data_IF_510672282580
#
_entry.id   IF_510672282580
#
_cell.length_a   1.000
_cell.length_b   1.000
_cell.length_c   1.000
_cell.angle_alpha   90.00
_cell.angle_beta   90.00
_cell.angle_gamma   90.00
#
_symmetry.space_group_name_H-M   'P 1'
#
loop_
_entity.id
_entity.type
_entity.pdbx_description
1 polymer ?
#
# COMPACT_ATOMS: atom_id res chain seq x y z
N UNK A 1 -14.11 -9.28 -16.66
CA UNK A 1 -14.39 -10.08 -17.80
C UNK A 1 -15.91 -9.70 -17.32
N UNK A 2 -16.26 -10.31 -16.42
CA UNK A 2 -17.52 -10.07 -16.02
C UNK A 2 -18.65 -9.17 -16.38
N UNK A 3 -18.17 -7.75 -15.82
CA UNK A 3 -18.12 -6.48 -16.15
C UNK A 3 -18.65 -6.05 -17.47
N UNK A 4 -18.03 -6.79 -18.63
CA UNK A 4 -18.25 -6.41 -19.92
C UNK A 4 -19.30 -7.26 -20.25
N UNK A 5 -18.80 -8.71 -19.67
CA UNK A 5 -20.28 -9.38 -20.21
C UNK A 5 -21.45 -8.87 -19.92
N UNK A 6 -21.76 -8.98 -18.93
CA UNK A 6 -22.74 -7.77 -18.16
C UNK A 6 -23.09 -6.65 -19.25
N UNK A 7 -22.62 -5.85 -19.86
CA UNK A 7 -22.72 -4.77 -20.62
C UNK A 7 -23.14 -5.18 -21.93
N UNK A 8 -23.00 -6.65 -22.49
CA UNK A 8 -23.24 -7.36 -23.84
C UNK A 8 -24.52 -8.17 -23.56
N UNK A 9 -25.31 -8.43 -22.27
CA UNK A 9 -25.83 -9.13 -22.08
C UNK A 9 -26.92 -9.26 -23.38
N UNK A 10 -28.04 -8.18 -23.58
CA UNK A 10 -28.48 -7.50 -24.87
C UNK A 10 -28.31 -8.44 -26.43
N UNK A 11 -26.63 -7.87 -26.21
CA UNK A 11 -25.83 -8.57 -27.44
C UNK A 11 -26.25 -9.88 -27.52
N UNK A 12 -25.49 -10.35 -26.60
CA UNK A 12 -25.39 -11.86 -26.72
C UNK A 12 -26.81 -12.55 -26.55
N UNK A 13 -27.79 -12.36 -26.26
CA UNK A 13 -29.48 -12.68 -25.88
C UNK A 13 -29.58 -12.42 -27.72
N UNK A 14 -29.62 -11.57 -28.09
CA UNK A 14 -30.03 -11.04 -29.54
C UNK A 14 -29.07 -12.23 -30.57
N UNK A 15 -27.55 -12.45 -30.46
CA UNK A 15 -26.94 -13.19 -31.24
C UNK A 15 -27.45 -14.70 -31.03
N UNK A 16 -28.31 -14.93 -29.70
CA UNK A 16 -29.09 -16.39 -30.13
C UNK A 16 -29.93 -16.52 -31.07
N UNK A 17 -30.80 -15.31 -30.96
CA UNK A 17 -31.92 -15.03 -32.42
C UNK A 17 -31.50 -15.13 -34.02
N UNK A 18 -30.36 -14.77 -33.98
CA UNK A 18 -29.81 -14.41 -35.44
C UNK A 18 -28.96 -15.38 -35.68
N UNK A 19 -27.93 -16.36 -34.87
CA UNK A 19 -27.26 -17.21 -35.16
C UNK A 19 -27.47 -18.55 -34.79
N UNK A 20 -28.04 -19.76 -35.14
CA UNK A 20 -28.66 -21.00 -34.76
C UNK A 20 -27.68 -21.85 -34.53
N UNK A 21 -26.09 -21.33 -34.86
CA UNK A 21 -25.17 -22.24 -33.68
C UNK A 21 -24.84 -21.77 -32.83
N UNK A 22 -25.55 -20.73 -31.64
CA UNK A 22 -25.12 -19.97 -30.57
C UNK A 22 -25.97 -20.94 -29.65
N UNK A 23 -25.71 -22.04 -29.02
CA UNK A 23 -25.62 -22.81 -27.87
C UNK A 23 -26.03 -22.47 -26.93
N UNK A 24 -25.12 -21.93 -26.44
CA UNK A 24 -24.60 -21.71 -25.09
C UNK A 24 -24.91 -20.36 -24.63
N UNK A 25 -25.77 -19.61 -24.71
CA UNK A 25 -26.27 -18.60 -24.18
C UNK A 25 -27.29 -18.82 -22.76
N UNK A 26 -26.14 -17.44 -21.58
CA UNK A 26 -27.02 -17.94 -20.45
C UNK A 26 -28.48 -17.85 -20.82
N UNK A 27 -29.13 -18.20 -19.58
CA UNK A 27 -30.75 -18.11 -19.12
C UNK A 27 -30.49 -16.35 -18.46
N UNK A 28 -31.99 -16.48 -18.23
CA UNK A 28 -32.18 -14.97 -17.48
C UNK A 28 -32.06 -15.29 -16.06
N UNK A 29 -31.55 -16.37 -15.44
CA UNK A 29 -31.51 -16.99 -13.81
C UNK A 29 -29.97 -16.76 -13.86
N UNK A 30 -29.38 -17.36 -15.33
CA UNK A 30 -27.37 -16.97 -15.38
C UNK A 30 -27.07 -15.88 -14.65
N UNK A 31 -27.89 -14.64 -15.69
CA UNK A 31 -27.95 -13.68 -15.75
C UNK A 31 -27.76 -12.84 -14.73
N UNK A 32 -28.99 -13.50 -14.30
CA UNK A 32 -29.19 -13.05 -12.28
C UNK A 32 -27.75 -13.01 -11.14
N UNK A 33 -27.78 -14.30 -11.30
CA UNK A 33 -26.35 -14.97 -10.84
C UNK A 33 -24.82 -14.49 -11.30
N UNK A 34 -24.58 -13.86 -12.34
CA UNK A 34 -23.34 -13.41 -12.69
C UNK A 34 -23.12 -12.32 -12.34
N UNK A 35 -24.57 -11.30 -12.06
CA UNK A 35 -24.67 -9.83 -11.60
C UNK A 35 -24.67 -10.12 -9.98
N UNK A 36 -24.85 -10.87 -9.81
CA UNK A 36 -24.83 -10.77 -8.02
C UNK A 36 -23.22 -11.46 -7.69
N UNK A 37 -22.57 -12.59 -8.60
CA UNK A 37 -20.94 -12.92 -8.02
C UNK A 37 -20.75 -11.65 -8.92
N UNK A 38 -20.71 -10.37 -9.30
CA UNK A 38 -20.21 -9.20 -9.53
C UNK A 38 -19.70 -8.48 -8.84
N UNK A 39 -21.13 -8.11 -8.22
CA UNK A 39 -20.85 -6.95 -6.81
C UNK A 39 -20.22 -7.99 -6.00
N UNK A 40 -20.27 -9.37 -5.58
CA UNK A 40 -19.72 -10.00 -4.52
C UNK A 40 -18.64 -9.69 -4.54
N UNK A 41 -17.80 -9.68 -5.98
CA UNK A 41 -16.10 -9.90 -6.69
C UNK A 41 -15.81 -8.61 -6.73
N UNK A 42 -16.43 -7.84 -6.99
CA UNK A 42 -15.84 -6.02 -7.07
C UNK A 42 -14.92 -5.77 -6.06
N UNK A 43 -15.57 -5.86 -4.58
CA UNK A 43 -14.79 -5.21 -3.46
C UNK A 43 -13.37 -5.97 -4.12
N UNK A 44 -13.03 -7.29 -4.18
CA UNK A 44 -11.95 -7.61 -4.28
C UNK A 44 -11.39 -7.48 -5.21
N UNK A 45 -11.72 -7.21 -6.21
CA UNK A 45 -11.01 -6.27 -7.21
C UNK A 45 -10.22 -4.71 -7.62
N UNK A 46 -11.46 -4.39 -6.67
CA UNK A 46 -10.93 -3.32 -6.29
C UNK A 46 -9.84 -2.96 -5.14
N UNK A 47 -9.97 -3.93 -4.67
CA UNK A 47 -8.72 -3.99 -3.37
C UNK A 47 -7.50 -4.74 -3.83
N UNK A 48 -7.57 -6.14 -4.86
CA UNK A 48 -6.35 -6.40 -5.50
C UNK A 48 -5.33 -4.88 -6.43
N UNK A 49 -6.40 -4.32 -6.88
CA UNK A 49 -5.74 -2.99 -7.97
C UNK A 49 -5.27 -2.26 -6.93
N UNK A 50 -6.04 -1.62 -5.76
CA UNK A 50 -5.22 -0.77 -5.20
C UNK A 50 -3.93 -1.94 -4.48
N UNK A 51 -3.97 -2.71 -4.17
CA UNK A 51 -2.94 -3.35 -3.61
C UNK A 51 -1.53 -3.41 -4.79
N UNK A 52 -1.86 -3.77 -5.34
CA UNK A 52 -1.10 -3.25 -6.71
C UNK A 52 -0.82 -1.90 -6.89
N UNK A 53 -0.84 -1.12 -6.12
CA UNK A 53 -0.55 0.62 -6.68
C UNK A 53 1.30 0.14 -5.75
N UNK A 54 1.67 1.42 -6.61
CA UNK A 54 3.16 1.69 -6.01
C UNK A 54 3.62 2.96 -6.01
N UNK A 55 2.30 3.83 -5.64
CA UNK A 55 3.09 5.00 -5.38
C UNK A 55 2.91 5.82 -4.15
N UNK A 56 1.74 4.81 -3.42
CA UNK A 56 1.70 5.26 -2.03
C UNK A 56 2.12 4.00 -1.59
N UNK A 57 2.20 4.15 0.27
CA UNK A 57 2.45 2.77 1.45
C UNK A 57 1.69 2.02 0.90
N UNK A 58 1.64 0.65 0.94
CA UNK A 58 0.28 -0.47 0.30
C UNK A 58 0.06 -1.08 1.99
N UNK A 59 1.23 -1.13 2.55
CA UNK A 59 1.54 -2.46 3.85
C UNK A 59 0.21 -1.93 4.89
N UNK A 60 0.38 -0.45 5.24
CA UNK A 60 -0.95 -0.04 5.78
C UNK A 60 -2.32 -0.37 5.91
N UNK A 61 -2.19 -0.47 4.18
CA UNK A 61 -3.98 -0.33 3.90
C UNK A 61 -4.47 -2.28 3.76
N UNK A 62 -3.48 -3.24 4.26
CA UNK A 62 -3.38 -4.49 4.31
C UNK A 62 -4.83 -4.63 4.87
N UNK A 63 -4.66 -4.75 5.96
CA UNK A 63 -5.64 -5.13 7.57
C UNK A 63 -7.34 -4.34 7.52
N UNK A 64 -7.15 -3.01 6.76
CA UNK A 64 -8.76 -2.75 6.75
C UNK A 64 -9.40 -3.21 5.79
N UNK A 65 -8.20 -3.70 4.46
CA UNK A 65 -8.69 -4.45 2.90
C UNK A 65 -8.93 -5.80 3.28
N UNK A 66 -8.51 -6.67 3.95
CA UNK A 66 -8.27 -7.70 4.04
C UNK A 66 -9.94 -7.95 5.24
N UNK A 67 -10.09 -7.33 6.24
CA UNK A 67 -11.36 -6.82 7.00
C UNK A 67 -12.70 -7.02 6.25
N UNK A 68 -12.26 -5.82 5.26
CA UNK A 68 -13.94 -5.75 4.57
C UNK A 68 -13.95 -6.79 3.61
N UNK A 69 -12.96 -7.94 2.80
CA UNK A 69 -13.06 -9.04 2.32
C UNK A 69 -14.19 -9.67 3.09
N UNK A 70 -13.95 -10.17 5.05
CA UNK A 70 -14.19 -10.63 5.25
C UNK A 70 -16.08 -10.41 5.61
N UNK A 71 -15.76 -9.20 6.11
CA UNK A 71 -17.49 -8.40 6.21
C UNK A 71 -18.18 -8.96 5.02
N UNK A 72 -17.96 -8.96 3.35
CA UNK A 72 -18.48 -9.32 2.28
C UNK A 72 -18.76 -10.25 2.82
N UNK A 73 -17.29 -11.61 2.77
CA UNK A 73 -18.04 -13.24 3.16
C UNK A 73 -19.22 -13.63 4.13
N UNK A 74 -19.26 -12.82 5.21
CA UNK A 74 -19.54 -13.02 6.37
C UNK A 74 -21.32 -12.36 5.77
N UNK A 75 -21.85 -11.59 5.45
CA UNK A 75 -22.84 -10.70 4.74
C UNK A 75 -23.80 -11.91 3.84
N UNK A 76 -22.15 -12.25 3.21
CA UNK A 76 -23.04 -13.30 2.01
C UNK A 76 -23.31 -14.87 1.92
N UNK A 77 -22.80 -15.17 3.78
CA UNK A 77 -22.61 -16.24 4.29
C UNK A 77 -23.98 -17.26 3.83
N UNK A 78 -24.94 -16.43 4.27
CA UNK A 78 -26.32 -17.33 4.32
C UNK A 78 -27.29 -16.91 2.91
N UNK A 79 -26.25 -16.42 1.93
CA UNK A 79 -27.11 -16.16 0.45
C UNK A 79 -28.59 -17.16 0.32
N UNK A 80 -29.81 -16.74 -0.17
CA UNK A 80 -30.88 -17.70 -0.59
C UNK A 80 -30.26 -18.69 -2.29
N UNK A 81 -29.93 -17.73 -3.38
CA UNK A 81 -29.07 -19.09 -3.77
C UNK A 81 -28.11 -19.88 -3.72
N UNK A 82 -28.16 -21.33 -3.53
CA UNK A 82 -27.18 -22.40 -3.02
C UNK A 82 -26.19 -22.13 -4.23
N UNK A 83 -25.42 -21.49 -5.09
CA UNK A 83 -24.51 -21.76 -5.91
C UNK A 83 -23.79 -20.76 -5.51
N UNK A 84 -24.43 -19.61 -5.20
CA UNK A 84 -23.91 -18.25 -4.79
C UNK A 84 -23.56 -18.60 -3.21
N UNK A 85 -24.13 -19.34 -2.11
CA UNK A 85 -23.64 -19.74 -0.85
C UNK A 85 -22.71 -20.57 -1.00
N UNK A 86 -22.48 -21.52 -1.71
CA UNK A 86 -21.36 -22.59 -2.41
C UNK A 86 -20.21 -22.16 -2.28
N UNK A 87 -20.29 -20.77 -3.54
CA UNK A 87 -19.18 -20.16 -3.57
C UNK A 87 -18.16 -19.33 -2.55
N UNK A 88 -19.47 -18.76 -1.81
CA UNK A 88 -19.08 -18.20 -0.53
C UNK A 88 -18.36 -19.15 0.27
N UNK A 89 -18.82 -20.37 0.73
CA UNK A 89 -18.08 -21.15 1.37
C UNK A 89 -16.68 -21.63 1.27
N UNK A 90 -16.47 -21.84 -0.21
CA UNK A 90 -15.23 -22.39 -1.16
C UNK A 90 -14.40 -20.79 -1.16
N UNK A 91 -14.73 -19.68 -0.91
CA UNK A 91 -14.17 -18.55 -1.04
C UNK A 91 -13.73 -18.23 0.35
N UNK A 92 -14.99 -18.58 1.57
CA UNK A 92 -14.15 -18.34 2.95
C UNK A 92 -13.01 -19.76 3.50
N UNK A 93 -13.15 -20.61 2.93
CA UNK A 93 -12.14 -21.84 3.04
C UNK A 93 -10.54 -21.41 2.54
N UNK A 94 -10.52 -20.56 1.49
CA UNK A 94 -9.91 -20.08 0.64
C UNK A 94 -9.14 -18.69 1.94
N UNK A 95 -9.71 -17.92 1.76
CA UNK A 95 -9.89 -17.07 2.83
C UNK A 95 -8.89 -17.02 4.30
N UNK A 96 -9.68 -18.24 5.04
CA UNK A 96 -8.94 -18.92 6.37
C UNK A 96 -7.96 -19.52 6.00
N UNK A 97 -7.63 -20.16 5.36
CA UNK A 97 -6.16 -20.98 4.84
C UNK A 97 -5.29 -19.82 4.42
N UNK A 98 -5.06 -18.52 3.85
CA UNK A 98 -4.51 -17.46 3.87
C UNK A 98 -4.17 -16.56 5.00
N UNK A 99 -5.08 -16.74 5.96
CA UNK A 99 -5.55 -15.81 6.97
C UNK A 99 -4.79 -16.52 8.23
N UNK A 100 -4.43 -17.59 8.07
CA UNK A 100 -3.55 -18.26 8.92
C UNK A 100 -2.32 -18.24 8.83
N UNK A 101 -1.58 -17.70 7.72
CA UNK A 101 0.06 -17.26 7.12
C UNK A 101 -0.36 -15.78 7.99
N UNK A 102 -0.82 -15.24 8.73
CA UNK A 102 -0.70 -13.72 8.81
C UNK A 102 0.54 -13.36 8.48
N UNK A 103 1.24 -12.03 8.17
CA UNK A 103 2.08 -11.23 7.97
C UNK A 103 2.01 -10.66 9.16
N UNK A 104 3.28 -10.69 10.54
CA UNK A 104 3.36 -9.80 11.36
C UNK A 104 3.72 -8.12 10.83
N UNK A 105 4.68 -8.23 10.07
CA UNK A 105 5.40 -7.17 8.93
C UNK A 105 4.26 -6.55 8.56
N UNK A 106 3.17 -6.69 8.16
CA UNK A 106 2.19 -6.33 7.28
C UNK A 106 1.10 -5.67 8.36
N UNK A 107 1.29 -6.44 10.03
CA UNK A 107 0.10 -5.69 10.65
C UNK A 107 0.96 -4.89 11.49
N UNK A 108 2.28 -4.93 11.34
CA UNK A 108 3.18 -3.55 12.03
C UNK A 108 3.10 -2.06 10.98
N UNK A 109 2.74 -2.35 9.85
CA UNK A 109 2.32 -1.19 8.67
C UNK A 109 1.09 -0.73 8.97
N UNK A 110 0.25 -1.62 9.53
CA UNK A 110 -1.33 -1.32 10.16
C UNK A 110 -0.99 -0.43 11.51
N UNK A 111 0.00 -0.76 12.39
CA UNK A 111 -0.21 -0.05 13.25
C UNK A 111 0.89 1.11 13.17
N UNK A 112 1.94 1.55 12.41
CA UNK A 112 2.55 2.73 12.02
C UNK A 112 0.98 3.12 10.96
N UNK A 113 -0.14 3.26 10.67
CA UNK A 113 -1.22 4.02 10.00
C UNK A 113 -1.50 5.19 11.78
N UNK A 114 -0.99 6.44 11.72
CA UNK A 114 -1.70 6.67 12.94
C UNK A 114 -3.53 6.78 13.34
N UNK A 115 -4.33 6.59 12.20
CA UNK A 115 -5.59 6.59 12.24
C UNK A 115 -6.51 4.91 12.38
N UNK A 116 -5.11 3.89 12.66
CA UNK A 116 -5.64 2.73 12.62
C UNK A 116 -4.98 2.46 14.29
N UNK A 117 -3.48 2.09 14.68
CA UNK A 117 -3.06 2.09 16.03
C UNK A 117 -3.22 0.77 16.11
N UNK A 118 -2.49 0.38 17.27
CA UNK A 118 -2.49 -0.85 17.94
C UNK A 118 -4.02 -1.31 18.73
N UNK A 119 -4.27 -0.16 18.93
CA UNK A 119 -5.89 -0.57 19.61
C UNK A 119 -6.91 -0.81 18.66
N UNK A 120 -7.11 -0.36 17.69
CA UNK A 120 -7.95 -0.39 16.73
C UNK A 120 -7.65 -2.04 15.90
N UNK A 121 -6.65 -2.44 15.66
CA UNK A 121 -5.81 -3.59 15.30
C UNK A 121 -6.29 -4.58 16.57
N UNK A 122 -6.27 -5.12 17.77
CA UNK A 122 -6.63 -5.52 18.97
C UNK A 122 -8.26 -5.85 18.48
N UNK A 123 -9.33 -4.57 18.25
CA UNK A 123 -10.49 -4.95 17.93
C UNK A 123 -11.08 -5.87 17.34
N UNK A 124 -10.20 -5.90 15.83
CA UNK A 124 -10.60 -6.03 14.62
C UNK A 124 -10.25 -7.62 14.72
N UNK A 125 -9.08 -7.88 15.53
CA UNK A 125 -8.36 -9.64 16.04
C UNK A 125 -9.73 -10.05 16.55
N UNK A 126 -9.80 -9.76 17.67
CA UNK A 126 -11.08 -10.29 18.82
C UNK A 126 -12.17 -10.30 17.74
N UNK A 127 -12.92 -9.75 17.16
CA UNK A 127 -14.00 -9.69 16.08
C UNK A 127 -13.47 -11.16 15.63
N UNK A 128 -12.38 -11.05 14.67
CA UNK A 128 -12.25 -12.05 13.92
C UNK A 128 -11.95 -13.39 14.03
N UNK A 129 -11.42 -13.77 15.30
CA UNK A 129 -10.49 -14.99 15.90
C UNK A 129 -10.08 -14.45 17.27
N UNK A 130 -11.60 -14.45 18.25
CA UNK A 130 -11.39 -14.33 19.29
C UNK A 130 -10.65 -15.27 20.41
N UNK A 131 -10.32 -16.24 19.43
CA UNK A 131 -9.62 -17.37 20.48
C UNK A 131 -7.91 -16.88 20.64
N UNK A 132 -7.62 -16.75 19.19
CA UNK A 132 -5.80 -16.45 19.17
C UNK A 132 -5.55 -15.03 19.45
N UNK A 133 -6.78 -14.11 19.28
CA UNK A 133 -6.44 -12.77 19.41
C UNK A 133 -5.55 -11.92 20.17
N UNK A 134 -5.24 -12.29 21.26
CA UNK A 134 -4.58 -11.92 22.75
C UNK A 134 -2.90 -12.65 22.24
N UNK A 135 -3.07 -13.73 21.56
CA UNK A 135 -1.42 -14.13 21.45
C UNK A 135 -0.79 -13.36 20.09
N UNK A 136 -1.88 -13.18 18.68
CA UNK A 136 -1.59 -12.24 17.95
C UNK A 136 -1.23 -11.06 18.18
N UNK A 137 -1.75 -10.57 19.30
CA UNK A 137 -1.13 -9.17 19.87
C UNK A 137 0.09 -9.04 20.42
N UNK A 138 0.26 -10.19 21.27
CA UNK A 138 1.57 -10.22 22.23
C UNK A 138 2.55 -10.42 21.24
N UNK A 139 2.24 -11.34 20.14
CA UNK A 139 3.28 -11.53 19.05
C UNK A 139 3.31 -10.41 18.93
N UNK A 140 3.14 -9.39 17.69
CA UNK A 140 3.16 -8.18 17.22
C UNK A 140 4.00 -7.03 17.96
N UNK A 141 3.77 -7.00 19.54
CA UNK A 141 4.11 -6.52 20.31
C UNK A 141 5.78 -6.60 20.53
N UNK A 142 5.94 -7.67 20.97
CA UNK A 142 7.34 -8.31 20.93
C UNK A 142 7.65 -8.29 19.62
N UNK A 143 7.44 -8.54 18.77
CA UNK A 143 8.03 -8.26 17.51
C UNK A 143 8.44 -6.81 17.11
N UNK A 144 7.38 -5.98 17.27
CA UNK A 144 7.67 -4.38 17.32
C UNK A 144 8.90 -3.61 17.98
N UNK A 145 8.80 -3.99 18.90
CA UNK A 145 10.09 -4.01 20.43
C UNK A 145 11.25 -4.57 20.11
N UNK A 146 11.20 -6.02 19.79
CA UNK A 146 12.34 -6.37 19.17
C UNK A 146 12.92 -5.10 17.75
N UNK A 147 12.60 -5.52 16.89
CA UNK A 147 12.66 -4.61 16.08
C UNK A 147 13.26 -2.98 15.92
N UNK A 148 12.00 -2.12 16.86
CA UNK A 148 12.75 -0.92 17.13
C UNK A 148 13.87 -0.75 18.43
N UNK A 149 14.26 -1.83 19.04
CA UNK A 149 16.19 -2.19 19.58
C UNK A 149 16.84 -1.96 18.78
N UNK A 150 16.33 -2.43 17.58
CA UNK A 150 17.65 -2.71 16.49
C UNK A 150 17.87 -1.46 15.79
N UNK A 151 17.15 -0.63 15.55
CA UNK A 151 16.76 0.83 15.21
C UNK A 151 16.98 1.91 16.31
N UNK A 152 17.34 1.78 17.19
CA UNK A 152 17.72 2.65 18.31
C UNK A 152 19.16 2.39 18.17
N UNK A 153 19.90 1.08 18.18
CA UNK A 153 21.21 1.28 18.47
C UNK A 153 21.93 1.52 16.90
N UNK A 154 20.67 1.44 16.35
CA UNK A 154 21.37 1.88 14.24
C UNK A 154 21.55 3.49 14.19
N UNK A 155 20.61 4.58 15.26
CA UNK A 155 20.04 5.61 14.85
C UNK A 155 20.25 6.05 16.39
N UNK A 156 21.21 6.15 17.09
CA UNK A 156 21.45 6.99 18.07
C UNK A 156 21.22 7.85 18.08
N UNK A 157 20.75 9.12 18.75
CA UNK A 157 20.02 10.26 19.11
C UNK A 157 19.52 10.91 17.53
N UNK A 158 18.22 11.51 17.78
CA UNK A 158 17.84 12.55 17.45
C UNK A 158 16.84 13.29 18.00
N UNK A 159 17.23 14.50 19.05
CA UNK A 159 16.19 15.08 19.55
C UNK A 159 14.62 15.20 19.28
N UNK A 160 14.18 15.04 20.23
CA UNK A 160 13.06 14.83 20.68
C UNK A 160 12.02 16.24 20.74
N UNK A 161 11.94 17.27 19.29
CA UNK A 161 11.22 18.47 20.16
C UNK A 161 10.02 17.62 19.75
N UNK A 162 9.19 17.78 21.15
CA UNK A 162 7.61 18.14 21.40
C UNK A 162 7.06 19.15 21.03
N UNK A 163 6.65 19.53 20.03
CA UNK A 163 5.89 20.48 19.51
C UNK A 163 4.11 20.45 20.39
N UNK A 164 3.96 21.05 20.95
CA UNK A 164 2.42 21.17 21.53
C UNK A 164 1.62 21.91 20.54
N UNK A 165 0.99 21.17 19.80
CA UNK A 165 -0.31 22.02 18.84
C UNK A 165 -1.38 22.61 19.78
N UNK A 166 -0.97 24.28 19.74
CA UNK A 166 -1.97 25.03 20.36
C UNK A 166 -2.33 26.14 19.24
N UNK A 167 -3.24 25.57 18.46
CA UNK A 167 -3.48 26.57 16.85
C UNK A 167 -4.02 27.68 17.43
N UNK A 168 -3.28 28.95 17.62
CA UNK A 168 -3.77 30.69 17.75
C UNK A 168 -2.93 31.34 16.79
N UNK A 169 -3.45 31.37 15.50
CA UNK A 169 -2.36 32.18 14.28
C UNK A 169 -2.94 33.76 14.41
N UNK A 170 -2.05 34.36 14.71
CA UNK A 170 -2.16 36.20 14.26
C UNK A 170 -0.30 36.96 14.81
N UNK A 171 -0.69 37.38 13.71
CA UNK A 171 0.35 38.64 13.72
C UNK A 171 1.81 38.46 14.01
N UNK A 172 2.26 39.02 12.10
CA UNK A 172 3.63 39.80 11.79
C UNK A 172 4.96 39.43 12.38
N UNK A 173 5.50 39.00 11.47
CA UNK A 173 6.91 39.80 11.49
C UNK A 173 8.41 39.90 12.68
N UNK A 174 9.13 39.54 12.52
CA UNK A 174 10.35 40.13 12.17
C UNK A 174 11.74 39.42 12.33
N UNK A 175 12.74 39.89 11.96
CA UNK A 175 14.28 38.69 11.64
C UNK A 175 14.62 39.03 13.22
N UNK A 176 15.29 37.67 13.87
CA UNK A 176 16.13 38.19 15.14
C UNK A 176 17.33 36.69 14.97
N UNK A 177 18.62 37.10 14.74
CA UNK A 177 19.25 36.60 14.95
C UNK A 177 19.26 35.06 15.90
N UNK A 178 19.66 33.93 15.69
CA UNK A 178 20.60 33.21 16.30
C UNK A 178 21.23 32.76 18.00
N UNK A 179 20.15 33.95 18.59
CA UNK A 179 20.01 33.27 20.11
C UNK A 179 18.89 32.30 20.54
N UNK A 180 17.89 32.44 20.21
CA UNK A 180 17.10 31.40 20.37
C UNK A 180 17.13 29.90 20.26
N UNK A 181 18.21 29.50 19.40
CA UNK A 181 18.54 27.78 18.92
C UNK A 181 19.30 27.66 20.06
N UNK A 182 20.38 28.10 20.25
CA UNK A 182 21.16 28.07 21.16
C UNK A 182 20.72 28.22 22.93
N UNK A 183 19.63 28.55 23.33
CA UNK A 183 18.51 28.63 24.10
C UNK A 183 17.44 26.88 24.28
N UNK A 184 17.10 26.78 23.02
CA UNK A 184 16.44 26.12 22.98
C UNK A 184 17.11 24.67 22.93
N UNK A 185 18.23 24.40 22.85
CA UNK A 185 18.76 23.41 22.82
C UNK A 185 19.11 23.06 24.65
N UNK A 186 19.27 23.89 25.15
CA UNK A 186 19.31 24.01 26.78
C UNK A 186 18.45 23.54 27.89
N UNK A 187 17.35 24.12 27.17
CA UNK A 187 16.43 23.29 27.63
C UNK A 187 15.53 21.97 27.12
N UNK A 188 16.04 21.44 25.98
CA UNK A 188 15.99 19.86 25.47
C UNK A 188 16.61 19.24 26.05
N UNK A 189 17.38 19.75 27.22
CA UNK A 189 18.51 18.52 27.66
C UNK A 189 18.31 18.84 29.31
N UNK A 190 16.48 18.99 29.68
CA UNK A 190 16.04 19.32 30.72
C UNK A 190 14.67 18.50 31.23
N UNK A 191 14.10 18.11 29.96
CA UNK A 191 12.83 17.58 30.22
C UNK A 191 12.54 15.43 29.94
N UNK A 192 12.65 15.36 31.21
CA UNK A 192 11.96 14.05 31.52
C UNK A 192 11.16 13.19 30.48
N UNK A 193 11.83 12.77 29.65
CA UNK A 193 11.42 11.00 29.40
C UNK A 193 10.69 10.61 30.92
N UNK A 194 9.29 9.88 30.83
CA UNK A 194 8.87 9.72 32.28
C UNK A 194 9.72 8.55 32.20
N UNK A 195 10.55 8.10 33.38
CA UNK A 195 11.52 7.62 33.25
C UNK A 195 10.94 5.88 33.40
N UNK A 196 11.31 5.71 31.61
CA UNK A 196 11.03 4.12 31.51
C UNK A 196 10.50 3.99 30.08
N UNK A 197 9.69 4.44 29.83
CA UNK A 197 8.66 4.59 28.48
C UNK A 197 9.98 4.84 27.30
N UNK A 198 9.64 3.97 26.29
CA UNK A 198 9.81 3.82 24.72
C UNK A 198 8.93 5.17 23.83
N UNK A 199 10.07 5.66 22.86
CA UNK A 199 9.47 6.53 21.54
C UNK A 199 8.12 5.96 21.13
N UNK A 200 8.31 4.00 21.11
CA UNK A 200 7.52 3.41 20.62
C UNK A 200 5.81 3.34 21.37
N UNK A 201 6.48 3.50 22.90
CA UNK A 201 5.25 3.43 23.66
C UNK A 201 4.80 5.01 23.66
N UNK A 202 5.26 5.56 23.69
CA UNK A 202 4.47 7.19 23.50
C UNK A 202 3.50 7.10 22.40
N UNK A 203 4.34 6.36 20.96
CA UNK A 203 3.30 6.47 19.86
C UNK A 203 1.90 5.42 19.87
N UNK A 204 2.03 4.71 20.27
CA UNK A 204 0.99 3.49 20.77
C UNK A 204 0.26 4.42 21.53
N UNK A 205 0.35 5.08 22.81
CA UNK A 205 -0.28 5.88 23.69
C UNK A 205 -1.07 7.34 23.15
N UNK A 206 -0.37 7.47 22.47
CA UNK A 206 -1.24 8.60 21.39
C UNK A 206 -2.58 8.53 20.94
N UNK A 207 -3.35 9.74 21.00
CA UNK A 207 -4.74 8.98 20.42
C UNK A 207 -4.53 9.02 18.89
N UNK A 208 -5.17 8.16 18.37
CA UNK A 208 -5.59 7.43 17.12
C UNK A 208 -6.47 9.22 16.11
N UNK A 209 -5.55 9.42 14.98
CA UNK A 209 -6.08 10.18 14.08
C UNK A 209 -7.61 10.00 13.76
N UNK A 210 -8.63 10.51 13.71
CA UNK A 210 -10.09 10.08 13.09
C UNK A 210 -9.93 10.07 11.62
N UNK A 211 -10.22 8.90 11.03
CA UNK A 211 -9.88 8.22 9.77
C UNK A 211 -11.21 9.28 8.78
N UNK A 212 -12.60 9.51 9.13
CA UNK A 212 -13.12 10.39 8.40
C UNK A 212 -12.63 11.65 8.52
N UNK A 213 -12.21 12.39 9.23
CA UNK A 213 -11.58 13.86 9.07
C UNK A 213 -10.17 13.90 8.31
N UNK A 214 -9.17 12.64 8.12
CA UNK A 214 -8.00 12.57 7.14
C UNK A 214 -8.08 11.01 6.37
N UNK A 215 -9.28 11.19 5.36
CA UNK A 215 -9.22 10.15 4.52
C UNK A 215 -7.79 10.15 3.55
N UNK A 216 -7.34 11.11 3.21
CA UNK A 216 -6.27 11.31 2.04
C UNK A 216 -5.51 11.66 2.46
N UNK A 217 -4.70 10.96 4.26
CA UNK A 217 -3.23 11.05 5.04
C UNK A 217 -2.63 10.06 4.20
N UNK A 218 -1.37 10.94 4.11
CA UNK A 218 -0.19 10.24 3.26
C UNK A 218 0.54 9.95 4.28
N UNK A 219 0.36 8.41 4.60
CA UNK A 219 1.04 8.32 6.00
C UNK A 219 2.70 7.86 6.11
N UNK A 220 3.26 8.09 4.84
CA UNK A 220 5.03 8.15 4.71
C UNK A 220 5.13 9.76 4.97
N UNK A 221 4.41 10.92 4.72
CA UNK A 221 5.03 12.49 4.57
C UNK A 221 4.57 12.31 5.62
N UNK A 222 2.86 12.20 6.72
CA UNK A 222 2.65 12.38 8.28
C UNK A 222 4.24 11.64 9.29
N UNK A 223 5.18 10.90 8.89
CA UNK A 223 6.37 10.15 9.58
C UNK A 223 7.31 10.98 9.22
N UNK A 224 7.23 11.39 8.10
CA UNK A 224 8.46 12.62 7.87
C UNK A 224 8.59 13.87 8.24
N UNK A 225 6.77 14.59 8.52
CA UNK A 225 6.63 15.70 9.33
C UNK A 225 7.26 15.55 10.50
N UNK A 226 6.95 14.00 11.06
CA UNK A 226 6.95 13.76 12.57
C UNK A 226 8.42 13.25 13.07
N UNK A 227 9.42 13.67 12.26
CA UNK A 227 10.71 12.96 12.33
C UNK A 227 11.75 13.29 13.62
N UNK A 228 11.46 14.40 13.72
CA UNK A 228 11.56 15.14 15.10
C UNK A 228 11.79 14.84 16.32
N UNK A 229 10.32 13.88 16.35
CA UNK A 229 9.74 13.96 17.41
C UNK A 229 9.77 12.44 17.93
N UNK A 230 9.65 11.54 16.77
CA UNK A 230 10.34 10.23 16.78
C UNK A 230 11.19 9.38 16.50
N UNK A 231 12.03 10.43 15.90
CA UNK A 231 13.70 10.05 15.90
C UNK A 231 14.21 8.49 15.31
N UNK A 232 14.45 7.79 15.80
CA UNK A 232 14.73 6.19 15.76
C UNK A 232 13.75 5.20 15.06
N UNK A 233 12.61 5.36 15.76
CA UNK A 233 11.21 4.75 15.60
C UNK A 233 10.48 5.71 14.14
N UNK A 234 10.62 6.95 13.55
CA UNK A 234 10.15 7.06 12.35
C UNK A 234 10.90 6.51 10.79
N UNK A 235 12.57 6.11 11.43
CA UNK A 235 13.05 5.37 10.23
C UNK A 235 12.26 4.07 10.39
N UNK A 236 12.08 3.55 11.26
CA UNK A 236 11.34 2.17 11.30
C UNK A 236 10.25 2.18 10.66
N UNK A 237 9.09 2.94 10.92
CA UNK A 237 7.71 3.03 10.40
C UNK A 237 7.86 3.56 9.02
N UNK A 238 9.08 4.17 8.13
CA UNK A 238 8.84 4.11 7.31
C UNK A 238 9.76 3.10 5.87
N UNK A 239 10.19 2.24 7.10
CA UNK A 239 11.40 1.12 6.16
C UNK A 239 9.82 0.11 6.23
N UNK A 240 9.08 0.08 7.18
CA UNK A 240 8.17 -1.34 7.18
C UNK A 240 6.57 -0.87 6.34
N UNK A 241 6.42 0.82 6.08
CA UNK A 241 5.52 1.30 5.01
C UNK A 241 5.86 0.80 3.86
N UNK A 242 7.11 1.41 3.53
CA UNK A 242 7.36 1.09 2.34
C UNK A 242 7.60 -0.33 1.83
N UNK A 243 7.39 -1.09 2.37
CA UNK A 243 7.27 -2.42 2.01
C UNK A 243 5.83 -3.05 1.01
N UNK A 244 6.01 -2.91 -0.03
CA UNK A 244 4.69 -3.60 -0.88
C UNK A 244 3.88 -4.64 -0.20
N UNK A 245 2.84 -5.12 -0.22
CA UNK A 245 1.93 -6.13 -0.10
C UNK A 245 2.56 -7.10 -0.81
N UNK A 246 2.04 -6.72 -2.62
CA UNK A 246 1.86 -7.66 -3.55
C UNK A 246 3.57 -7.44 -4.64
N UNK A 247 3.80 -8.73 -5.33
CA UNK A 247 4.91 -8.58 -6.29
C UNK A 247 4.49 -7.85 -7.34
N UNK A 248 2.76 -7.57 -7.57
CA UNK A 248 2.72 -6.61 -8.72
C UNK A 248 3.69 -5.90 -9.54
N UNK A 249 3.76 -5.22 -8.47
CA UNK A 249 4.99 -3.80 -9.16
C UNK A 249 6.21 -4.73 -9.82
N UNK A 250 6.70 -5.75 -9.44
CA UNK A 250 7.62 -6.41 -9.95
C UNK A 250 7.04 -7.52 -11.64
N UNK A 251 6.74 -7.54 -11.29
CA UNK A 251 5.70 -8.20 -12.57
C UNK A 251 5.01 -7.29 -13.54
N UNK A 252 4.46 -5.83 -13.15
CA UNK A 252 4.87 -4.82 -14.11
C UNK A 252 6.12 -4.58 -14.72
N UNK A 253 7.25 -4.46 -13.94
CA UNK A 253 8.27 -4.25 -14.46
C UNK A 253 9.07 -5.29 -15.45
N UNK A 254 8.36 -6.34 -15.16
CA UNK A 254 8.67 -7.37 -16.58
C UNK A 254 7.41 -7.63 -17.48
N UNK A 255 6.57 -7.46 -17.38
CA UNK A 255 5.39 -6.73 -18.31
C UNK A 255 6.07 -5.91 -19.25
N UNK A 256 6.83 -4.75 -19.10
CA UNK A 256 7.41 -3.81 -19.59
C UNK A 256 8.97 -4.33 -20.23
N UNK A 257 9.20 -5.11 -19.64
CA UNK A 257 10.51 -6.05 -20.38
C UNK A 257 10.26 -6.38 -21.71
N UNK A 258 8.63 -6.62 -21.76
CA UNK A 258 8.21 -6.98 -23.21
C UNK A 258 8.57 -6.36 -24.07
N UNK A 259 9.18 -4.73 -23.65
CA UNK A 259 9.23 -3.56 -25.32
C UNK A 259 10.73 -3.68 -24.86
N UNK A 260 11.42 -4.13 -24.07
CA UNK A 260 12.61 -4.36 -24.27
C UNK A 260 13.29 -5.81 -24.65
N UNK A 261 12.52 -6.53 -24.35
CA UNK A 261 13.04 -7.75 -25.20
C UNK A 261 11.34 -8.47 -25.79
N UNK A 262 11.37 -7.90 -27.43
CA UNK A 262 10.41 -7.91 -28.49
C UNK A 262 10.77 -9.37 -29.40
N UNK A 263 9.70 -9.16 -30.09
CA UNK A 263 10.34 -10.89 -31.41
C UNK A 263 11.57 -10.11 -32.64
N UNK A 264 11.39 -8.26 -32.38
CA UNK A 264 12.09 -8.18 -33.19
C UNK A 264 13.97 -8.14 -32.44
N UNK A 265 14.21 -7.80 -31.17
CA UNK A 265 15.11 -7.86 -30.38
C UNK A 265 15.26 -8.68 -28.86
N UNK A 266 15.85 -10.03 -29.42
CA UNK A 266 15.44 -10.82 -28.69
C UNK A 266 17.06 -11.89 -28.52
N UNK A 267 18.28 -10.77 -28.52
CA UNK A 267 19.53 -11.34 -28.75
C UNK A 267 20.47 -10.37 -27.67
N UNK A 268 19.28 -9.49 -26.88
CA UNK A 268 20.39 -8.86 -25.63
C UNK A 268 21.00 -9.35 -24.31
N UNK A 269 22.09 -8.93 -24.07
CA UNK A 269 23.04 -9.19 -22.76
C UNK A 269 22.13 -8.88 -21.60
N UNK A 270 21.97 -10.27 -20.70
CA UNK A 270 21.04 -9.89 -19.66
C UNK A 270 21.39 -8.51 -18.72
N UNK A 271 22.91 -7.84 -18.35
CA UNK A 271 23.47 -6.75 -18.47
C UNK A 271 22.88 -5.97 -18.82
N UNK A 272 22.60 -5.67 -20.04
CA UNK A 272 22.08 -4.56 -21.15
C UNK A 272 20.62 -4.37 -20.74
N UNK A 273 19.92 -5.81 -20.76
CA UNK A 273 18.38 -5.58 -20.53
C UNK A 273 18.09 -5.29 -18.86
N UNK A 274 18.76 -5.63 -17.75
CA UNK A 274 18.92 -4.84 -16.85
C UNK A 274 19.29 -3.20 -16.77
N UNK A 275 20.26 -3.06 -17.24
CA UNK A 275 20.58 -1.51 -17.37
C UNK A 275 19.12 -0.29 -18.13
N UNK A 276 18.78 -1.50 -18.72
CA UNK A 276 17.60 -0.64 -19.85
C UNK A 276 16.43 -0.23 -19.05
N UNK A 277 16.10 -1.39 -18.43
CA UNK A 277 14.53 -1.46 -17.10
C UNK A 277 15.24 -0.46 -16.21
N UNK A 278 16.03 -0.55 -15.68
CA UNK A 278 16.98 0.44 -14.46
C UNK A 278 16.82 1.65 -14.75
N UNK A 279 17.51 2.03 -16.33
CA UNK A 279 17.35 3.51 -16.61
C UNK A 279 16.29 4.24 -16.60
N UNK A 280 15.03 3.11 -17.26
CA UNK A 280 13.54 3.70 -17.25
C UNK A 280 12.63 3.63 -16.19
N UNK A 281 13.02 2.80 -15.31
CA UNK A 281 12.39 3.23 -14.32
C UNK A 281 12.86 4.30 -13.39
N UNK A 282 14.27 4.70 -13.71
CA UNK A 282 14.73 5.84 -13.12
C UNK A 282 14.53 6.83 -13.50
N UNK A 283 13.90 7.12 -14.66
CA UNK A 283 14.13 8.43 -15.83
C UNK A 283 12.19 8.87 -15.46
N UNK A 284 11.40 7.67 -15.50
CA UNK A 284 9.90 8.41 -15.50
C UNK A 284 9.16 7.09 -14.21
N UNK A 285 10.20 7.09 -13.40
CA UNK A 285 9.60 6.78 -12.09
C UNK A 285 8.84 4.71 -12.36
N UNK A 286 7.78 4.53 -11.70
CA UNK A 286 6.92 3.46 -11.79
C UNK A 286 5.78 3.90 -12.58
N UNK A 287 5.69 4.58 -13.36
CA UNK A 287 4.82 5.54 -13.91
C UNK A 287 4.33 3.99 -14.90
N UNK A 288 2.71 3.68 -14.72
CA UNK A 288 2.29 2.60 -15.94
C UNK A 288 1.78 3.78 -17.13
N UNK A 289 2.47 3.55 -18.03
CA UNK A 289 1.55 3.93 -19.17
C UNK A 289 0.40 2.93 -19.47
N UNK A 290 -1.03 3.58 -18.81
CA UNK A 290 -2.14 3.10 -18.86
C UNK A 290 -2.97 3.22 -20.18
N UNK A 291 -2.28 2.91 -21.55
CA UNK A 291 -2.83 3.35 -22.73
C UNK A 291 -2.13 2.01 -23.58
N UNK A 292 -3.24 1.42 -23.55
CA UNK A 292 -3.31 0.36 -24.79
C UNK A 292 -4.04 1.37 -25.69
N UNK A 293 -3.21 0.72 -27.09
CA UNK A 293 -3.66 1.33 -28.66
C UNK A 293 -3.06 2.19 -28.86
N UNK A 294 -1.50 2.80 -29.39
CA UNK A 294 -0.94 2.98 -30.48
C UNK A 294 0.35 2.11 -30.58
N UNK A 295 0.07 1.60 -31.46
CA UNK A 295 1.31 0.84 -32.49
C UNK A 295 2.23 1.72 -33.64
N UNK A 296 2.58 3.30 -32.55
CA UNK A 296 3.99 3.82 -32.97
C UNK A 296 4.71 3.90 -32.62
N UNK A 297 5.79 2.65 -32.79
CA UNK A 297 7.25 2.24 -32.34
C UNK A 297 7.98 3.64 -32.41
N UNK A 298 8.03 4.14 -31.06
CA UNK A 298 8.71 5.50 -30.94
C UNK A 298 9.99 5.07 -30.19
N UNK A 299 10.86 4.64 -31.51
CA UNK A 299 12.44 4.81 -31.02
C UNK A 299 13.25 5.38 -30.10
N UNK A 300 13.15 4.94 -29.11
CA UNK A 300 13.88 5.92 -28.30
C UNK A 300 15.79 5.91 -28.83
N UNK A 301 15.34 6.69 -29.59
CA UNK A 301 16.64 7.32 -30.39
C UNK A 301 17.70 7.54 -29.28
N UNK A 302 18.69 7.30 -28.71
CA UNK A 302 19.80 7.54 -27.63
C UNK A 302 20.78 8.62 -28.58
N UNK A 303 20.38 9.67 -28.42
CA UNK A 303 21.35 11.04 -29.33
C UNK A 303 22.73 10.29 -28.30
N UNK A 304 23.67 9.72 -28.56
CA UNK A 304 25.24 10.33 -27.79
C UNK A 304 25.30 11.72 -28.05
N UNK A 305 25.72 12.61 -26.69
CA UNK A 305 26.56 13.68 -26.53
C UNK A 305 27.78 13.84 -27.42
N UNK A 306 27.78 14.73 -28.55
CA UNK A 306 28.56 15.26 -29.21
C UNK A 306 29.97 15.88 -28.09
N UNK A 307 31.27 15.68 -27.98
CA UNK A 307 32.35 15.82 -27.16
C UNK A 307 32.48 17.33 -27.72
N UNK A 308 32.23 18.10 -26.71
CA UNK A 308 32.42 19.65 -26.57
C UNK A 308 34.38 19.88 -27.06
N UNK A 309 34.50 20.16 -28.33
CA UNK A 309 35.66 20.91 -28.20
C UNK A 309 35.91 21.83 -27.55
N UNK A 310 36.89 21.64 -26.85
CA UNK A 310 37.18 22.95 -25.69
C UNK A 310 38.89 22.03 -25.46
N UNK A 311 39.62 21.79 -26.53
CA UNK A 311 41.41 21.37 -26.00
C UNK A 311 41.69 21.81 -27.33
N UNK A 312 42.16 22.98 -27.25
CA UNK A 312 43.13 23.96 -27.94
C UNK A 312 43.24 25.23 -27.10
N UNK A 313 44.18 25.30 -26.36
CA UNK A 313 44.65 26.44 -25.98
C UNK A 313 45.43 26.28 -24.75
N UNK A 314 46.76 26.38 -24.94
CA UNK A 314 48.09 26.22 -23.70
C UNK A 314 48.40 25.33 -23.42
#
# INVERSE_FOLDING_TARGET
MLEKALKYQRALNRFKVVDKNYRHCPSSEEWKRANIIFEILKPFYSITTLMSGRSYSTSNLYFAHIWKIQCVLEVNRGHEDTVIRMMISRMREKFDKYWEEYSVLLAMGAVFDPRMKLKLLKKCYDELDPFTSQEKIDHLESKLNEIFEEYKKKYPLTPVVRTSFNSRVSGQGRESYGVLDDLFELDDMQDVMDEGKSLLDVYLDEPKLDMRSHPDLNVLQHWKENSHRFGALTYMAMDVLSVPITTVASESSFSIGAHVINKYRTRLLPSNVQALLSTRSWLYGYVIDDEDDNDQGEMVTIRAATPTSMEQQI
#
